data_IF_681201619209
#
_entry.id   IF_681201619209
#
_cell.length_a   1.000
_cell.length_b   1.000
_cell.length_c   1.000
_cell.angle_alpha   90.00
_cell.angle_beta   90.00
_cell.angle_gamma   90.00
#
_symmetry.space_group_name_H-M   'P 1'
#
loop_
_entity.id
_entity.type
_entity.pdbx_description
1 polymer ?
#
# COMPACT_ATOMS: atom_id res chain seq x y z
N UNK A 1 -19.92 -6.17 -37.75
CA UNK A 1 -20.11 -6.99 -36.54
C UNK A 1 -21.23 -7.86 -36.51
N UNK A 2 -21.35 -8.72 -36.71
CA UNK A 2 -22.53 -9.64 -36.58
C UNK A 2 -23.05 -9.71 -34.73
N UNK A 3 -24.23 -9.71 -34.08
CA UNK A 3 -24.43 -9.72 -33.22
C UNK A 3 -24.60 -10.92 -32.94
N UNK A 4 -23.98 -11.29 -31.45
CA UNK A 4 -23.98 -12.82 -31.24
C UNK A 4 -25.65 -13.40 -30.54
N UNK A 5 -25.90 -13.97 -31.13
CA UNK A 5 -27.56 -14.67 -30.94
C UNK A 5 -27.56 -15.33 -29.53
N UNK A 6 -26.92 -15.71 -28.94
CA UNK A 6 -26.77 -16.44 -27.64
C UNK A 6 -26.91 -18.09 -28.14
N UNK A 7 -26.95 -18.64 -26.77
CA UNK A 7 -27.46 -19.76 -26.73
C UNK A 7 -28.68 -20.27 -25.77
N UNK A 8 -29.49 -21.05 -26.30
CA UNK A 8 -30.65 -20.84 -25.75
C UNK A 8 -30.96 -22.55 -24.77
N UNK A 9 -30.83 -22.68 -23.57
CA UNK A 9 -31.28 -23.72 -23.10
C UNK A 9 -32.57 -23.87 -22.08
N UNK A 10 -33.45 -24.76 -22.10
CA UNK A 10 -34.50 -24.99 -21.37
C UNK A 10 -34.19 -26.08 -19.72
N UNK A 11 -34.46 -25.07 -18.69
CA UNK A 11 -34.24 -25.83 -17.45
C UNK A 11 -35.55 -25.66 -16.92
N UNK A 12 -35.40 -26.59 -15.97
CA UNK A 12 -37.12 -26.63 -15.20
C UNK A 12 -36.83 -26.19 -14.02
N UNK A 13 -38.25 -25.44 -14.08
CA UNK A 13 -38.40 -24.16 -12.63
C UNK A 13 -37.77 -22.52 -13.10
N UNK A 14 -37.45 -22.39 -14.34
CA UNK A 14 -37.58 -21.10 -14.79
C UNK A 14 -38.91 -20.25 -14.93
N UNK A 15 -39.53 -20.47 -15.41
CA UNK A 15 -40.78 -19.79 -15.20
C UNK A 15 -41.51 -19.00 -13.91
N UNK A 16 -40.39 -19.38 -12.70
CA UNK A 16 -40.53 -18.46 -11.40
C UNK A 16 -39.49 -17.27 -11.00
N UNK A 17 -38.70 -17.54 -12.82
CA UNK A 17 -37.19 -16.76 -12.32
C UNK A 17 -37.47 -15.40 -12.89
N UNK A 18 -36.83 -14.17 -11.81
CA UNK A 18 -36.78 -12.51 -12.80
C UNK A 18 -35.31 -12.92 -13.76
N UNK A 19 -35.90 -12.16 -14.74
CA UNK A 19 -34.65 -12.07 -15.67
C UNK A 19 -34.09 -10.57 -15.12
N UNK A 20 -32.93 -10.74 -14.37
CA UNK A 20 -31.84 -9.78 -14.30
C UNK A 20 -31.11 -9.38 -15.33
N UNK A 21 -30.75 -8.54 -15.21
CA UNK A 21 -28.79 -7.36 -16.15
C UNK A 21 -27.73 -7.57 -15.33
N UNK A 22 -27.22 -7.64 -16.00
CA UNK A 22 -26.04 -7.66 -15.59
C UNK A 22 -24.65 -6.59 -16.68
N UNK A 23 -23.78 -5.81 -16.44
CA UNK A 23 -22.97 -5.39 -17.36
C UNK A 23 -21.64 -4.96 -16.55
N UNK A 24 -20.29 -5.63 -16.69
CA UNK A 24 -19.31 -5.47 -16.27
C UNK A 24 -17.92 -5.80 -17.20
N UNK A 25 -17.04 -5.05 -16.51
CA UNK A 25 -15.60 -5.44 -16.76
C UNK A 25 -14.58 -5.88 -15.76
N UNK A 26 -13.77 -7.02 -16.13
CA UNK A 26 -12.92 -7.09 -15.40
C UNK A 26 -11.22 -6.74 -16.10
N UNK A 27 -10.64 -6.21 -15.72
CA UNK A 27 -9.47 -5.41 -15.77
C UNK A 27 -8.22 -6.72 -15.12
N UNK A 28 -7.47 -7.42 -15.69
CA UNK A 28 -6.52 -8.01 -15.34
C UNK A 28 -5.32 -7.39 -15.60
N UNK A 29 -4.42 -6.93 -14.90
CA UNK A 29 -3.35 -6.32 -15.11
C UNK A 29 -1.56 -6.89 -14.82
N UNK A 30 -0.77 -7.29 -15.30
CA UNK A 30 0.62 -8.52 -15.20
C UNK A 30 1.45 -7.56 -13.95
N UNK A 31 1.49 -7.76 -12.95
CA UNK A 31 2.67 -7.75 -12.55
C UNK A 31 4.38 -8.58 -11.94
N UNK A 32 3.98 -9.75 -12.50
CA UNK A 32 5.34 -10.31 -12.67
C UNK A 32 4.54 -11.38 -13.80
N UNK A 33 5.49 -12.49 -14.61
CA UNK A 33 5.14 -13.12 -15.41
C UNK A 33 4.00 -14.03 -14.77
N UNK A 34 4.56 -14.33 -13.12
CA UNK A 34 3.05 -15.07 -12.55
C UNK A 34 2.40 -14.83 -11.69
N UNK A 35 1.97 -13.31 -11.61
CA UNK A 35 1.27 -12.38 -10.95
C UNK A 35 0.79 -11.58 -11.64
N UNK A 36 -0.66 -11.36 -10.92
CA UNK A 36 -1.38 -10.09 -11.72
C UNK A 36 -2.31 -9.37 -10.62
N UNK A 37 -2.58 -7.81 -10.89
CA UNK A 37 -3.63 -7.27 -10.66
C UNK A 37 -5.18 -7.83 -11.03
N UNK A 38 -6.37 -7.97 -10.10
CA UNK A 38 -7.59 -8.24 -10.64
C UNK A 38 -8.72 -7.22 -10.25
N UNK A 39 -8.92 -6.76 -10.83
CA UNK A 39 -9.94 -5.11 -10.87
C UNK A 39 -11.10 -5.73 -11.68
N UNK A 40 -12.43 -5.99 -10.92
CA UNK A 40 -13.80 -5.81 -11.30
C UNK A 40 -14.84 -4.76 -10.76
N UNK A 41 -15.34 -4.30 -11.77
CA UNK A 41 -16.18 -3.48 -11.89
C UNK A 41 -17.67 -4.44 -12.48
N UNK A 42 -18.84 -4.26 -11.87
CA UNK A 42 -20.07 -4.86 -12.41
C UNK A 42 -20.95 -3.80 -11.67
N UNK A 43 -22.06 -3.78 -12.68
CA UNK A 43 -23.52 -2.99 -12.52
C UNK A 43 -24.02 -4.09 -12.98
N UNK A 44 -24.89 -4.48 -11.58
CA UNK A 44 -26.44 -5.58 -11.87
C UNK A 44 -27.52 -4.73 -11.57
N UNK A 45 -28.71 -4.76 -12.17
CA UNK A 45 -29.82 -4.50 -12.35
C UNK A 45 -30.88 -6.21 -12.31
N UNK A 46 -31.25 -6.19 -11.10
CA UNK A 46 -32.04 -6.97 -10.49
C UNK A 46 -33.00 -7.41 -11.13
N UNK A 47 -34.18 -6.41 -11.46
CA UNK A 47 -35.15 -6.20 -11.74
C UNK A 47 -36.51 -5.91 -10.65
N UNK A 48 -36.18 -5.54 -9.16
CA UNK A 48 -36.56 -5.89 -8.27
C UNK A 48 -38.11 -5.29 -8.05
N UNK A 49 -38.94 -5.73 -8.25
CA UNK A 49 -40.15 -5.11 -8.36
C UNK A 49 -40.53 -4.35 -7.20
N UNK A 50 -39.96 -4.23 -6.13
CA UNK A 50 -39.82 -3.00 -5.13
C UNK A 50 -38.86 -2.75 -4.81
N UNK A 51 -38.86 -1.30 -4.28
CA UNK A 51 -36.95 -0.78 -3.71
C UNK A 51 -36.78 -1.50 -2.42
N UNK A 52 -35.94 -2.71 -2.78
CA UNK A 52 -34.93 -3.54 -1.57
C UNK A 52 -34.78 -2.32 -0.89
N UNK A 53 -34.55 -2.98 0.90
CA UNK A 53 -33.99 -2.39 2.07
C UNK A 53 -32.58 -2.64 1.57
N UNK A 54 -31.60 -1.36 1.52
CA UNK A 54 -30.05 -1.10 1.71
C UNK A 54 -29.33 -1.84 2.04
N UNK A 55 -30.19 -3.04 3.32
CA UNK A 55 -29.01 -3.99 3.94
C UNK A 55 -28.70 -5.25 3.01
N UNK A 56 -30.08 -5.45 1.95
CA UNK A 56 -29.70 -6.70 1.15
C UNK A 56 -29.22 -6.09 0.04
N UNK A 57 -29.22 -4.97 -0.82
CA UNK A 57 -28.18 -4.54 -1.75
C UNK A 57 -26.78 -4.61 -1.56
N UNK A 58 -26.79 -4.16 -0.15
CA UNK A 58 -24.92 -4.37 0.48
C UNK A 58 -24.66 -6.10 0.62
N UNK A 59 -25.80 -6.82 1.21
CA UNK A 59 -25.45 -8.33 0.79
C UNK A 59 -25.24 -9.03 -0.36
N UNK A 60 -25.89 -8.56 -1.03
CA UNK A 60 -25.86 -8.90 -2.56
C UNK A 60 -24.72 -8.15 -3.42
N UNK A 61 -24.13 -7.47 -2.98
CA UNK A 61 -23.01 -6.15 -3.37
C UNK A 61 -21.93 -6.82 -2.70
N UNK A 62 -21.72 -7.55 -1.71
CA UNK A 62 -20.46 -8.19 -1.05
C UNK A 62 -19.93 -9.44 -1.11
N UNK A 63 -21.61 -10.28 -1.70
CA UNK A 63 -21.54 -11.79 -2.41
C UNK A 63 -20.40 -11.43 -3.70
N UNK A 64 -20.70 -10.53 -4.49
CA UNK A 64 -20.44 -10.53 -5.72
C UNK A 64 -19.02 -10.10 -5.41
N UNK A 65 -19.01 -8.68 -5.06
CA UNK A 65 -17.68 -8.00 -4.75
C UNK A 65 -16.59 -9.20 -3.93
N UNK A 66 -16.67 -10.09 -3.51
CA UNK A 66 -16.09 -10.96 -2.47
C UNK A 66 -15.37 -12.10 -3.64
N UNK A 67 -15.87 -12.59 -5.04
CA UNK A 67 -15.10 -12.96 -6.08
C UNK A 67 -13.61 -13.23 -6.28
N UNK A 68 -13.19 -11.93 -5.87
CA UNK A 68 -11.68 -11.79 -6.06
C UNK A 68 -10.70 -12.52 -4.63
N UNK A 69 -11.34 -12.41 -3.54
CA UNK A 69 -10.79 -13.28 -2.48
C UNK A 69 -11.07 -15.12 -2.47
N UNK A 70 -12.19 -15.51 -3.46
CA UNK A 70 -12.39 -16.72 -3.72
C UNK A 70 -11.34 -17.41 -4.79
N UNK A 71 -11.27 -16.48 -5.62
CA UNK A 71 -9.92 -16.45 -6.90
C UNK A 71 -8.43 -16.42 -5.84
N UNK A 72 -8.06 -15.75 -5.09
CA UNK A 72 -7.37 -15.44 -4.40
C UNK A 72 -7.14 -16.80 -3.35
N UNK A 73 -8.04 -17.21 -2.70
CA UNK A 73 -8.18 -18.81 -2.03
C UNK A 73 -7.76 -20.06 -3.04
N UNK A 74 -7.81 -19.87 -4.18
CA UNK A 74 -8.38 -21.30 -4.58
C UNK A 74 -6.46 -20.95 -5.62
N UNK A 75 -5.95 -19.87 -6.07
CA UNK A 75 -4.80 -19.77 -6.67
C UNK A 75 -3.37 -19.20 -6.08
N UNK A 76 -3.74 -19.56 -4.47
CA UNK A 76 -2.60 -18.75 -3.53
C UNK A 76 -1.25 -19.83 -3.89
N UNK A 77 -0.28 -18.90 -4.09
CA UNK A 77 0.78 -20.13 -4.35
C UNK A 77 1.34 -18.81 -2.83
N UNK A 78 3.11 -19.90 -2.49
CA UNK A 78 3.88 -19.58 -1.29
C UNK A 78 4.31 -18.03 -1.32
N UNK A 79 3.29 -17.62 -0.49
CA UNK A 79 3.53 -15.79 -0.02
C UNK A 79 5.27 -15.46 0.02
N UNK A 80 6.27 -15.83 0.24
CA UNK A 80 7.40 -15.81 -0.10
C UNK A 80 8.16 -15.73 -1.34
N UNK A 81 7.71 -16.79 -2.14
CA UNK A 81 7.53 -17.10 -4.06
C UNK A 81 7.18 -15.64 -4.41
N UNK A 82 5.94 -15.55 -4.06
CA UNK A 82 5.50 -14.26 -4.82
C UNK A 82 6.21 -13.08 -3.99
N UNK A 83 6.22 -12.69 -3.20
CA UNK A 83 6.85 -11.44 -2.76
C UNK A 83 8.86 -11.55 -3.43
N UNK A 84 8.95 -12.53 -3.36
CA UNK A 84 10.41 -12.29 -4.12
C UNK A 84 10.32 -12.00 -5.48
N UNK A 85 9.08 -12.54 -6.46
CA UNK A 85 8.95 -12.47 -7.85
C UNK A 85 8.67 -10.71 -8.23
N UNK A 86 7.89 -10.39 -7.29
CA UNK A 86 7.18 -8.44 -7.29
C UNK A 86 8.38 -8.03 -6.67
N UNK A 87 9.10 -8.27 -5.66
CA UNK A 87 10.63 -7.84 -5.90
C UNK A 87 11.59 -7.59 -6.71
N UNK A 88 11.21 -8.91 -7.48
CA UNK A 88 12.39 -8.84 -8.42
C UNK A 88 12.22 -7.77 -9.76
N UNK A 89 10.81 -7.95 -10.03
CA UNK A 89 10.28 -7.03 -11.13
C UNK A 89 10.28 -5.36 -10.90
N UNK A 90 10.02 -5.54 -9.32
CA UNK A 90 10.34 -3.76 -8.97
C UNK A 90 11.69 -3.51 -9.33
N UNK A 91 12.83 -4.54 -8.65
CA UNK A 91 14.04 -3.92 -8.89
C UNK A 91 14.71 -3.38 -10.03
N UNK A 92 13.99 -4.41 -11.18
CA UNK A 92 14.18 -4.01 -12.77
C UNK A 92 13.71 -3.16 -12.91
N UNK A 93 12.63 -2.61 -12.29
CA UNK A 93 11.76 -1.21 -12.54
C UNK A 93 12.59 0.13 -12.14
N UNK A 94 13.18 -0.51 -11.18
CA UNK A 94 14.54 0.81 -10.25
C UNK A 94 15.46 1.26 -11.22
N UNK A 95 16.25 -0.01 -11.99
CA UNK A 95 16.97 -0.30 -12.74
C UNK A 95 16.69 0.87 -14.03
N UNK A 96 15.44 0.47 -14.75
CA UNK A 96 15.13 0.92 -15.97
C UNK A 96 15.26 2.08 -15.64
N UNK A 97 14.55 2.76 -14.50
CA UNK A 97 14.61 4.10 -14.47
C UNK A 97 15.34 5.47 -13.70
N UNK A 98 16.54 4.54 -13.72
CA UNK A 98 17.76 5.47 -12.85
C UNK A 98 18.07 6.73 -13.62
N UNK A 99 17.83 7.42 -14.38
CA UNK A 99 18.08 8.46 -15.09
C UNK A 99 16.75 8.86 -15.47
N UNK A 100 15.54 8.57 -14.75
CA UNK A 100 14.37 9.64 -15.16
C UNK A 100 14.24 10.69 -14.77
N UNK A 101 13.75 11.96 -14.71
CA UNK A 101 13.62 13.12 -13.38
C UNK A 101 12.32 12.86 -12.90
N UNK A 102 12.71 13.05 -11.40
CA UNK A 102 11.61 13.10 -10.20
C UNK A 102 10.57 14.43 -10.72
N UNK A 103 9.12 13.93 -10.34
CA UNK A 103 8.19 15.18 -10.55
C UNK A 103 8.64 16.76 -9.07
N UNK A 104 8.14 17.63 -9.79
CA UNK A 104 8.24 18.94 -9.03
C UNK A 104 7.77 18.66 -7.46
N UNK A 105 6.88 18.34 -7.27
CA UNK A 105 6.81 17.64 -6.17
C UNK A 105 7.61 16.40 -4.91
N UNK A 106 7.36 15.29 -5.57
CA UNK A 106 8.73 14.60 -5.18
C UNK A 106 9.75 15.09 -5.03
N UNK A 107 10.99 16.09 -6.00
CA UNK A 107 11.81 16.85 -5.45
C UNK A 107 12.04 17.48 -4.07
N UNK A 108 10.67 18.67 -4.11
CA UNK A 108 10.78 19.31 -2.52
C UNK A 108 10.53 18.28 -1.54
N UNK A 109 10.16 17.41 -1.45
CA UNK A 109 10.39 16.11 -0.31
C UNK A 109 12.00 16.04 -0.19
N UNK A 110 12.17 15.59 -1.19
CA UNK A 110 13.82 14.72 -1.11
C UNK A 110 14.75 16.32 -0.63
N UNK A 111 14.58 17.42 -1.35
CA UNK A 111 14.90 18.47 -0.19
C UNK A 111 15.05 18.48 0.90
N UNK A 112 13.62 18.24 1.39
CA UNK A 112 13.30 18.90 2.27
C UNK A 112 14.28 17.56 3.64
N UNK A 113 14.35 15.82 2.64
CA UNK A 113 14.53 14.93 3.25
C UNK A 113 16.39 14.92 3.60
N UNK A 114 17.07 15.97 2.58
CA UNK A 114 18.70 16.22 3.07
C UNK A 114 18.86 17.32 3.59
N UNK A 115 17.69 18.47 4.12
CA UNK A 115 17.89 19.06 4.99
C UNK A 115 17.47 18.16 6.33
N UNK A 116 17.13 17.28 6.62
CA UNK A 116 16.86 17.18 7.52
C UNK A 116 18.11 16.07 8.01
N UNK A 117 18.74 15.23 6.74
CA UNK A 117 19.85 14.61 7.01
C UNK A 117 21.65 15.34 7.02
N UNK A 118 21.39 17.16 7.15
CA UNK A 118 22.23 18.11 7.63
C UNK A 118 23.62 17.56 6.69
N UNK A 119 23.28 17.82 5.44
CA UNK A 119 24.32 18.13 3.95
C UNK A 119 25.40 19.19 4.46
N UNK A 120 25.53 19.61 5.91
CA UNK A 120 26.37 20.50 6.17
C UNK A 120 27.30 20.55 7.54
N UNK A 121 26.16 20.12 8.42
CA UNK A 121 27.19 19.60 9.94
C UNK A 121 26.92 18.24 10.42
N UNK A 122 27.95 17.27 11.08
CA UNK A 122 28.11 16.09 11.49
C UNK A 122 27.73 16.90 12.88
N UNK A 123 28.14 17.78 13.25
CA UNK A 123 27.45 18.82 14.63
C UNK A 123 26.43 18.24 15.18
N UNK A 124 26.14 17.67 15.94
CA UNK A 124 24.82 17.92 17.23
C UNK A 124 24.13 16.50 16.84
N UNK A 125 24.48 15.40 15.98
CA UNK A 125 23.77 14.24 16.43
C UNK A 125 24.48 13.41 17.82
N UNK A 126 23.83 12.52 18.79
CA UNK A 126 23.92 12.20 19.74
C UNK A 126 23.53 10.87 19.63
N UNK A 127 24.83 9.97 19.60
CA UNK A 127 24.44 8.24 19.64
C UNK A 127 23.25 7.87 20.71
N UNK A 128 22.73 6.48 20.77
CA UNK A 128 21.60 6.26 20.87
C UNK A 128 21.79 4.93 20.84
N UNK A 129 21.73 4.29 21.80
CA UNK A 129 21.96 2.93 22.88
C UNK A 129 21.24 2.12 21.35
N UNK A 130 21.90 1.18 20.53
CA UNK A 130 21.09 0.25 19.84
C UNK A 130 20.86 -1.13 20.54
N UNK A 131 20.04 -1.30 20.23
CA UNK A 131 19.57 -3.06 20.41
C UNK A 131 20.75 -4.16 19.43
N UNK A 132 20.86 -3.82 18.37
CA UNK A 132 21.74 -4.61 16.93
C UNK A 132 22.83 -3.56 17.50
N UNK A 133 24.42 -4.18 17.70
CA UNK A 133 25.41 -3.68 17.59
C UNK A 133 26.22 -3.45 16.35
N UNK A 134 25.33 -3.66 15.63
CA UNK A 134 25.58 -3.52 14.22
C UNK A 134 25.37 -2.17 13.24
N UNK A 135 24.27 -1.83 14.17
CA UNK A 135 23.25 -0.73 13.38
C UNK A 135 24.19 0.42 14.44
N UNK A 136 24.15 1.31 13.61
CA UNK A 136 24.34 2.72 14.81
C UNK A 136 23.77 3.52 14.48
N UNK A 137 22.90 4.07 15.69
CA UNK A 137 21.87 4.39 16.29
C UNK A 137 22.23 5.86 16.39
N UNK A 138 21.59 7.05 16.08
CA UNK A 138 21.96 8.64 16.37
C UNK A 138 20.84 9.43 16.50
N UNK A 139 20.56 10.61 17.35
CA UNK A 139 19.46 11.01 17.78
C UNK A 139 19.60 12.61 17.59
N UNK A 140 19.19 13.75 17.10
CA UNK A 140 18.94 15.17 16.96
C UNK A 140 17.74 16.26 17.29
N UNK A 141 18.32 16.81 17.91
CA UNK A 141 16.56 17.32 18.40
C UNK A 141 16.86 19.05 17.50
N UNK A 142 16.03 19.11 16.65
CA UNK A 142 15.73 20.37 15.95
C UNK A 142 15.01 21.59 16.61
N UNK A 143 16.16 22.76 17.27
CA UNK A 143 15.28 23.84 17.56
C UNK A 143 13.91 24.52 17.30
N UNK A 144 13.11 24.29 17.98
CA UNK A 144 11.65 24.73 17.12
C UNK A 144 11.77 26.05 16.90
N UNK A 145 11.10 26.38 15.45
CA UNK A 145 10.56 28.16 15.48
C UNK A 145 9.59 28.38 16.60
N UNK A 146 9.38 29.41 16.74
CA UNK A 146 8.89 29.90 17.87
C UNK A 146 6.88 30.08 17.48
N UNK A 147 6.74 28.77 18.43
CA UNK A 147 5.02 27.94 18.28
C UNK A 147 5.02 27.08 17.64
N UNK A 148 6.16 26.10 17.36
CA UNK A 148 6.16 24.83 17.43
C UNK A 148 6.60 23.99 18.25
N UNK A 149 6.13 22.62 18.25
CA UNK A 149 7.26 21.57 18.88
C UNK A 149 8.46 21.89 18.56
N UNK A 150 9.45 21.29 19.41
CA UNK A 150 10.79 20.36 19.02
C UNK A 150 10.18 18.70 18.49
N UNK A 151 10.80 18.60 17.64
CA UNK A 151 10.63 17.31 16.60
C UNK A 151 11.79 16.82 16.93
N UNK A 152 12.18 15.04 17.34
CA UNK A 152 13.60 14.53 17.25
C UNK A 152 13.54 14.04 16.44
N UNK A 153 14.73 14.09 15.44
CA UNK A 153 14.94 12.72 14.17
C UNK A 153 15.98 11.76 14.73
N UNK A 154 15.72 10.73 14.43
CA UNK A 154 16.52 9.80 14.33
C UNK A 154 17.10 9.54 13.24
N UNK A 155 18.42 8.80 13.08
CA UNK A 155 19.55 8.31 12.01
C UNK A 155 19.73 7.36 12.24
N UNK A 156 19.63 6.11 11.29
CA UNK A 156 20.05 4.90 11.85
C UNK A 156 20.95 4.33 10.82
N UNK A 157 21.96 3.58 10.33
CA UNK A 157 22.91 3.27 9.63
C UNK A 157 23.33 1.30 10.12
N UNK A 158 23.50 1.04 9.00
CA UNK A 158 23.66 -0.35 8.74
C UNK A 158 24.28 -0.94 7.88
N UNK A 159 24.69 -1.94 7.39
CA UNK A 159 24.95 -2.70 6.13
C UNK A 159 24.03 -4.13 6.12
N UNK A 160 23.95 -4.05 5.14
CA UNK A 160 23.02 -5.30 4.61
C UNK A 160 23.50 -6.15 3.66
N UNK A 161 23.26 -7.33 3.37
CA UNK A 161 23.63 -8.46 2.75
C UNK A 161 23.21 -8.36 1.31
N UNK A 162 22.64 -7.43 0.74
CA UNK A 162 22.45 -7.47 -0.90
C UNK A 162 22.32 -6.10 -1.67
N UNK A 163 21.44 -6.19 -2.64
CA UNK A 163 22.02 -4.71 -3.43
C UNK A 163 21.20 -3.65 -2.99
N UNK A 164 21.38 -2.26 -3.59
CA UNK A 164 21.00 -1.30 -3.33
C UNK A 164 19.14 -1.35 -3.80
N UNK A 165 18.72 -2.46 -4.54
CA UNK A 165 17.56 -2.71 -4.88
C UNK A 165 16.58 -3.31 -3.82
N UNK A 166 17.42 -3.81 -2.92
CA UNK A 166 16.12 -4.10 -1.66
C UNK A 166 15.64 -3.14 -1.54
N UNK A 167 15.44 -2.32 -1.71
CA UNK A 167 14.66 -0.79 -1.23
C UNK A 167 12.79 -1.63 -1.85
N UNK A 168 12.90 -2.28 -3.32
CA UNK A 168 11.81 -3.32 -3.26
C UNK A 168 11.45 -3.96 -2.31
N UNK A 169 11.64 -4.77 -1.38
CA UNK A 169 10.95 -5.12 -0.04
C UNK A 169 10.41 -4.08 0.69
N UNK A 170 11.07 -2.70 0.87
CA UNK A 170 10.53 -1.45 1.66
C UNK A 170 9.18 -0.81 0.63
N UNK A 171 9.44 -0.75 -0.64
CA UNK A 171 8.42 -0.20 -1.19
C UNK A 171 7.32 -1.38 -1.42
N UNK A 172 7.27 -2.46 -1.60
CA UNK A 172 5.89 -3.56 -1.25
C UNK A 172 5.72 -3.82 0.60
N UNK A 173 4.98 -2.38 0.49
CA UNK A 173 4.45 -2.62 2.12
C UNK A 173 3.61 -3.43 3.05
N UNK A 174 2.90 -3.68 1.92
CA UNK A 174 1.93 -4.89 1.94
C UNK A 174 1.86 -6.05 1.57
N UNK A 175 3.35 -7.01 1.10
CA UNK A 175 3.98 -7.87 0.86
C UNK A 175 3.31 -9.04 2.20
N UNK A 176 3.42 -9.99 1.41
CA UNK A 176 2.84 -11.36 2.10
C UNK A 176 3.53 -11.84 3.84
N UNK A 177 4.78 -11.31 3.83
CA UNK A 177 5.82 -11.39 4.69
C UNK A 177 5.13 -10.27 5.58
N UNK A 178 5.15 -8.93 5.18
CA UNK A 178 4.97 -7.78 6.00
C UNK A 178 3.36 -7.38 6.80
N UNK A 179 2.80 -7.48 5.63
CA UNK A 179 1.19 -8.43 6.24
C UNK A 179 0.94 -9.16 7.57
N UNK A 180 1.64 -10.36 7.32
CA UNK A 180 2.20 -11.12 8.69
C UNK A 180 2.67 -10.73 9.86
N UNK A 181 3.90 -9.81 9.61
CA UNK A 181 4.46 -9.46 10.81
C UNK A 181 3.97 -8.29 10.99
N UNK A 182 2.58 -7.48 10.65
CA UNK A 182 2.26 -6.60 11.36
C UNK A 182 0.72 -6.87 11.56
N UNK A 183 0.23 -7.86 11.30
CA UNK A 183 -0.70 -8.86 12.44
C UNK A 183 -0.19 -9.80 13.64
N UNK A 184 1.27 -9.83 13.37
CA UNK A 184 1.99 -10.74 14.83
C UNK A 184 2.56 -9.81 15.61
N UNK A 185 2.92 -8.24 15.44
CA UNK A 185 2.99 -7.18 16.10
C UNK A 185 2.03 -7.03 16.81
N UNK A 186 0.33 -6.95 16.62
CA UNK A 186 -0.88 -6.98 17.20
C UNK A 186 -1.56 -5.93 16.41
N UNK A 187 -0.80 -5.53 14.92
CA UNK A 187 -1.22 -3.42 14.52
C UNK A 187 -2.64 -4.31 13.88
N UNK A 188 -3.70 -2.99 13.78
CA UNK A 188 -5.14 -2.84 13.46
C UNK A 188 -5.18 -3.11 11.84
N UNK A 189 -4.38 -2.53 11.22
CA UNK A 189 -5.21 -2.56 9.58
C UNK A 189 -3.71 -2.29 8.81
N UNK A 190 -3.49 -2.67 7.77
CA UNK A 190 -2.22 -2.10 6.66
C UNK A 190 -3.40 -2.13 5.13
N UNK A 191 -2.87 -1.18 4.51
CA UNK A 191 -3.77 -1.07 2.98
C UNK A 191 -3.01 -0.32 2.06
N UNK A 192 -2.87 -0.62 1.14
CA UNK A 192 -2.11 0.07 0.00
C UNK A 192 -3.58 1.06 -1.10
N UNK A 193 -3.37 2.31 -1.10
CA UNK A 193 -4.35 2.82 -1.87
C UNK A 193 -3.78 3.27 -3.44
N UNK A 194 -4.61 2.56 -3.79
CA UNK A 194 -4.25 2.26 -5.23
C UNK A 194 -4.45 3.54 -6.19
N UNK A 195 -5.62 4.08 -5.88
CA UNK A 195 -6.05 5.43 -6.75
C UNK A 195 -5.10 6.19 -7.12
N UNK A 196 -4.40 6.14 -6.42
CA UNK A 196 -2.89 7.43 -6.54
C UNK A 196 -1.44 6.80 -7.47
N UNK A 197 -1.39 5.98 -8.37
CA UNK A 197 -0.01 5.06 -8.12
C UNK A 197 0.54 5.47 -9.24
N UNK A 198 2.01 5.96 -9.46
CA UNK A 198 2.77 6.37 -10.53
C UNK A 198 3.89 5.49 -10.15
N UNK A 199 4.69 5.24 -11.56
CA UNK A 199 5.78 3.89 -11.35
C UNK A 199 6.70 3.87 -10.02
N UNK A 200 7.19 5.38 -9.31
CA UNK A 200 7.89 4.95 -8.67
C UNK A 200 7.43 5.53 -7.29
N UNK A 201 5.84 5.22 -7.26
CA UNK A 201 5.02 5.98 -6.28
C UNK A 201 4.18 4.90 -5.71
N UNK A 202 3.89 5.12 -4.71
CA UNK A 202 3.00 4.13 -3.63
C UNK A 202 2.19 4.97 -2.44
N UNK A 203 0.97 4.87 -2.61
CA UNK A 203 0.69 5.36 -0.86
C UNK A 203 -0.20 4.39 -0.64
N UNK A 204 0.42 4.29 1.11
CA UNK A 204 -0.06 3.40 2.22
C UNK A 204 -0.66 4.09 3.00
N UNK A 205 -1.89 3.27 3.84
CA UNK A 205 -2.05 3.29 5.34
C UNK A 205 -1.75 2.40 5.95
N UNK A 206 -1.34 2.60 7.79
CA UNK A 206 -1.62 1.79 8.73
C UNK A 206 -1.61 2.54 9.61
N UNK A 207 -2.44 1.47 10.48
CA UNK A 207 -3.08 1.68 11.92
C UNK A 207 -2.15 0.95 12.93
N UNK A 208 -1.32 1.98 13.65
CA UNK A 208 -0.21 0.98 14.42
C UNK A 208 -0.80 0.52 16.13
N UNK A 209 -0.72 -0.45 16.32
CA UNK A 209 -0.48 -0.38 17.52
C UNK A 209 0.37 0.38 18.44
N UNK A 210 -0.26 0.70 19.67
CA UNK A 210 0.84 1.71 20.26
C UNK A 210 0.96 1.59 22.14
N UNK A 211 1.76 1.50 22.69
CA UNK A 211 2.48 1.34 23.95
C UNK A 211 1.14 1.59 25.18
N UNK A 212 1.25 0.99 26.13
CA UNK A 212 -0.65 1.03 26.84
C UNK A 212 -0.49 2.45 27.66
N UNK A 213 -1.34 3.51 27.63
CA UNK A 213 -1.22 5.26 27.71
C UNK A 213 -1.43 5.77 26.80
N UNK A 214 -1.08 5.04 25.63
CA UNK A 214 -1.52 6.15 24.18
C UNK A 214 -2.10 5.47 23.44
N UNK A 215 -2.98 6.27 22.43
CA UNK A 215 -3.65 5.75 21.72
C UNK A 215 -3.46 5.36 20.13
N UNK A 216 -3.69 4.32 19.68
CA UNK A 216 -3.25 3.83 18.07
C UNK A 216 -3.05 5.01 17.45
N UNK A 217 -1.67 4.93 16.46
CA UNK A 217 -1.77 5.84 15.79
C UNK A 217 -1.69 5.12 14.24
N UNK A 218 -2.56 6.56 13.27
CA UNK A 218 -2.84 6.26 11.88
C UNK A 218 -2.07 7.28 11.37
N UNK A 219 -1.10 6.46 10.07
CA UNK A 219 -0.68 6.65 9.68
C UNK A 219 -0.82 6.67 8.06
N UNK A 220 -1.16 7.96 6.95
CA UNK A 220 -1.86 7.90 5.77
C UNK A 220 -0.55 8.42 5.11
N UNK A 221 0.40 7.80 4.23
CA UNK A 221 2.06 8.45 3.68
C UNK A 221 2.04 7.78 1.98
N UNK A 222 2.55 8.50 1.54
CA UNK A 222 3.29 7.93 0.23
C UNK A 222 4.52 7.84 0.69
N UNK A 223 5.43 6.97 -0.06
CA UNK A 223 6.86 6.59 -0.24
C UNK A 223 6.91 6.47 -1.82
N UNK A 224 8.02 7.02 -2.04
CA UNK A 224 8.70 7.61 -3.59
C UNK A 224 10.13 7.04 -4.13
N UNK A 225 10.43 6.33 -4.88
CA UNK A 225 11.58 6.00 -4.87
C UNK A 225 12.64 6.93 -6.03
N UNK A 226 13.79 7.35 -5.58
CA UNK A 226 14.77 7.80 -7.21
C UNK A 226 15.61 6.93 -6.92
N UNK A 227 15.96 6.38 -8.10
CA UNK A 227 16.71 4.96 -8.61
C UNK A 227 18.38 5.90 -9.08
N UNK A 228 19.19 5.51 -8.74
CA UNK A 228 21.11 6.25 -9.66
C UNK A 228 21.97 5.10 -9.43
N UNK A 229 23.17 5.27 -10.22
CA UNK A 229 24.08 4.23 -10.24
C UNK A 229 24.33 3.49 -8.65
N UNK A 230 24.32 2.64 -8.10
CA UNK A 230 24.14 1.58 -6.65
C UNK A 230 23.95 2.52 -5.75
N UNK A 231 23.04 3.25 -6.16
CA UNK A 231 22.26 4.06 -4.96
C UNK A 231 20.51 3.95 -5.24
N UNK A 232 19.92 3.54 -4.34
CA UNK A 232 18.67 3.61 -4.22
C UNK A 232 17.84 5.06 -3.08
N UNK A 233 17.41 5.68 -3.52
CA UNK A 233 16.80 6.67 -2.13
C UNK A 233 15.30 6.00 -1.78
N UNK A 234 14.49 6.36 -0.55
CA UNK A 234 13.02 6.46 -0.31
C UNK A 234 12.93 7.49 0.10
N UNK A 235 11.89 8.59 -0.36
CA UNK A 235 11.76 9.55 0.43
C UNK A 235 9.63 9.52 0.84
N UNK A 236 9.79 9.44 1.98
CA UNK A 236 8.16 9.09 2.62
C UNK A 236 7.84 10.47 3.40
N UNK A 237 6.49 10.77 2.71
CA UNK A 237 5.61 11.88 3.31
C UNK A 237 4.16 11.82 3.62
N UNK A 238 3.75 12.23 4.57
CA UNK A 238 2.10 12.23 5.17
C UNK A 238 1.56 13.08 3.82
N UNK A 239 0.15 11.99 3.65
CA UNK A 239 -0.81 12.53 3.32
C UNK A 239 -1.94 13.02 3.60
N UNK A 240 -2.92 14.05 3.44
CA UNK A 240 -4.00 14.32 4.22
C UNK A 240 -5.37 13.11 3.33
N UNK A 241 -5.19 12.22 3.67
CA UNK A 241 -6.81 11.32 3.01
C UNK A 241 -7.33 10.60 4.46
N UNK A 242 -8.80 10.85 3.86
CA UNK A 242 -9.72 10.24 5.15
C UNK A 242 -9.76 8.49 4.68
N UNK A 243 -9.12 7.38 4.98
CA UNK A 243 -9.13 6.15 4.59
C UNK A 243 -10.85 6.07 5.98
N UNK A 244 -11.44 4.84 4.92
CA UNK A 244 -12.39 3.84 5.91
C UNK A 244 -12.06 2.40 5.65
N UNK A 245 -11.76 2.26 6.95
CA UNK A 245 -11.49 0.28 7.63
C UNK A 245 -12.67 -0.13 7.87
N UNK A 246 -13.76 0.02 7.04
CA UNK A 246 -14.78 -0.54 7.67
C UNK A 246 -15.14 -0.51 9.26
N UNK A 247 -14.77 0.16 9.92
CA UNK A 247 -14.73 -0.29 11.24
C UNK A 247 -14.14 1.34 11.85
N UNK A 248 -14.65 1.89 13.40
CA UNK A 248 -14.08 3.48 13.76
C UNK A 248 -12.81 2.44 14.73
N UNK A 249 -11.48 1.87 14.55
CA UNK A 249 -10.06 2.32 15.23
C UNK A 249 -10.37 3.56 16.42
N UNK A 250 -10.49 3.06 17.46
CA UNK A 250 -9.81 3.95 18.68
C UNK A 250 -8.03 4.71 18.08
N UNK A 251 -8.06 5.69 17.22
CA UNK A 251 -6.87 6.18 16.99
C UNK A 251 -6.68 7.73 16.64
N UNK A 252 -5.37 8.00 16.75
CA UNK A 252 -4.68 9.47 16.15
C UNK A 252 -3.96 9.65 15.09
N UNK A 253 -4.28 10.39 14.22
CA UNK A 253 -3.73 11.12 13.42
C UNK A 253 -1.91 11.16 13.56
N UNK A 254 -1.49 10.11 13.15
CA UNK A 254 0.63 10.37 13.14
C UNK A 254 0.95 10.70 11.80
N UNK A 255 1.75 11.71 11.69
CA UNK A 255 2.71 12.05 10.47
C UNK A 255 3.98 11.62 10.53
N UNK A 256 4.30 10.84 9.50
CA UNK A 256 5.82 10.68 9.03
C UNK A 256 6.21 11.84 7.91
#
# INVERSE_FOLDING_TARGET
METYAGTHHEVAGAEKMVKGTTTGVHIVKELTENTCEWTRVIQADLKFSSAMPVSVLDLVAKQELAWPNKLQEKLRRNGKEVDREVAAALAGEMIEQRRKPLMADQVVVFESCEELLGVKAEEGWKALESTNKEVEMLMKYFPPKKGERSVATGKAVGVVDCSAEVVAWQMDYCSNERMRIHKEEGHLGRLELREKARVNEASYTTVKNFPFLLDNREFVFRQFWKSEEGKVSIAVESIDDEVDYGVKPGKTRGFV
#
